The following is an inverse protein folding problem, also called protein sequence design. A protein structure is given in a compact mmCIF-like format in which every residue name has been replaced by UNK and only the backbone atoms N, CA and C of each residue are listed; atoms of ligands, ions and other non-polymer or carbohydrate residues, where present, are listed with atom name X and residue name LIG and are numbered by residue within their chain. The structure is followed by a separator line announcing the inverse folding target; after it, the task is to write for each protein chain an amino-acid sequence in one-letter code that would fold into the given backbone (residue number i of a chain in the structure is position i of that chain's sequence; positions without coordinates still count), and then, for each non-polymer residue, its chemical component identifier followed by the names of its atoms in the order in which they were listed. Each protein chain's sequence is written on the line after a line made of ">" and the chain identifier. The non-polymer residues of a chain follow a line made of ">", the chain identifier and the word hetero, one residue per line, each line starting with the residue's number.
data_IF_515178218651
#
_entry.id   IF_515178218651
#
_cell.length_a   1.000
_cell.length_b   1.000
_cell.length_c   1.000
_cell.angle_alpha   90.00
_cell.angle_beta   90.00
_cell.angle_gamma   90.00
#
_symmetry.space_group_name_H-M   'P 1'
#
loop_
_entity.id
_entity.type
_entity.pdbx_description
1 polymer ?
#
# COMPACT_ATOMS: atom_id res chain seq x y z
N UNK A 1 13.73 -3.19 18.76
CA UNK A 1 13.30 -4.68 19.39
C UNK A 1 12.09 -4.09 20.22
N UNK A 2 11.33 -4.97 20.34
CA UNK A 2 10.24 -4.96 21.25
C UNK A 2 10.35 -5.92 22.30
N UNK A 3 9.00 -6.58 22.72
CA UNK A 3 8.92 -7.39 23.92
C UNK A 3 9.58 -8.80 23.87
N UNK A 4 9.14 -9.32 22.64
CA UNK A 4 10.12 -10.57 21.82
C UNK A 4 11.38 -10.04 21.40
N UNK A 5 12.30 -9.22 21.37
CA UNK A 5 13.19 -9.23 21.24
C UNK A 5 13.66 -9.60 19.51
N UNK A 6 14.60 -10.46 19.30
CA UNK A 6 15.06 -11.68 18.76
C UNK A 6 14.00 -12.32 17.88
N UNK A 7 13.28 -12.94 19.07
CA UNK A 7 11.81 -13.80 18.34
C UNK A 7 10.90 -12.75 17.60
N UNK A 8 10.96 -11.90 17.42
CA UNK A 8 9.60 -10.85 16.58
C UNK A 8 9.90 -11.36 15.01
N UNK A 9 8.30 -11.96 14.92
CA UNK A 9 8.22 -12.58 13.58
C UNK A 9 7.89 -11.52 12.97
N UNK A 10 7.90 -12.13 11.17
CA UNK A 10 8.05 -10.91 10.47
C UNK A 10 6.65 -9.98 10.38
N UNK A 11 5.27 -11.09 10.71
CA UNK A 11 4.06 -10.11 10.90
C UNK A 11 4.29 -9.63 12.20
N UNK A 12 5.05 -9.38 13.54
CA UNK A 12 5.44 -8.77 14.59
C UNK A 12 4.37 -9.94 15.24
N UNK A 13 2.95 -10.19 15.38
CA UNK A 13 1.87 -10.26 16.04
C UNK A 13 2.25 -12.30 16.50
N UNK A 14 2.42 -13.32 15.41
CA UNK A 14 2.72 -14.34 16.45
C UNK A 14 4.03 -14.51 17.33
N UNK A 15 4.95 -13.64 17.40
CA UNK A 15 5.99 -13.42 17.87
C UNK A 15 5.43 -12.90 19.35
N UNK A 16 4.55 -12.60 19.65
CA UNK A 16 3.77 -12.22 21.03
C UNK A 16 3.27 -13.68 21.82
N UNK A 17 2.97 -14.45 21.05
CA UNK A 17 2.19 -15.48 21.74
C UNK A 17 3.12 -16.21 22.90
N UNK A 18 4.33 -16.10 22.88
CA UNK A 18 4.94 -16.90 24.15
C UNK A 18 4.91 -15.50 25.92
N UNK A 19 4.56 -14.47 25.62
CA UNK A 19 3.98 -13.03 26.15
C UNK A 19 3.30 -12.91 26.42
N UNK A 20 2.11 -12.51 25.60
CA UNK A 20 1.12 -12.19 25.77
C UNK A 20 -0.52 -13.82 26.00
N UNK A 21 -1.51 -13.82 26.75
CA UNK A 21 -2.31 -14.41 26.63
C UNK A 21 -2.90 -14.71 25.07
N UNK A 22 -3.69 -15.98 24.72
CA UNK A 22 -4.29 -16.25 23.49
C UNK A 22 -5.24 -14.93 23.46
N UNK A 23 -6.09 -14.70 24.40
CA UNK A 23 -7.57 -13.85 24.25
C UNK A 23 -6.71 -12.50 23.35
N UNK A 24 -6.05 -11.87 24.18
CA UNK A 24 -5.64 -10.58 23.75
C UNK A 24 -4.84 -10.62 22.48
N UNK A 25 -4.07 -11.60 21.99
CA UNK A 25 -3.20 -12.01 20.46
C UNK A 25 -4.70 -11.90 19.45
N UNK A 26 -5.77 -12.64 19.72
CA UNK A 26 -6.43 -12.72 18.88
C UNK A 26 -7.58 -11.76 18.66
N UNK A 27 -7.55 -10.53 19.69
CA UNK A 27 -8.19 -9.30 19.43
C UNK A 27 -6.97 -8.12 18.85
N UNK A 28 -5.71 -7.98 19.29
CA UNK A 28 -4.67 -7.58 18.46
C UNK A 28 -4.89 -7.95 16.78
N UNK A 29 -4.47 -9.22 16.74
CA UNK A 29 -5.07 -9.26 15.19
C UNK A 29 -6.10 -9.18 14.71
N UNK A 30 -7.63 -9.34 15.09
CA UNK A 30 -9.02 -8.53 14.96
C UNK A 30 -8.84 -6.76 14.67
N UNK A 31 -8.05 -6.48 15.25
CA UNK A 31 -7.72 -4.78 15.36
C UNK A 31 -6.92 -4.28 14.40
N UNK A 32 -5.81 -5.04 13.93
CA UNK A 32 -5.43 -5.50 13.32
C UNK A 32 -5.88 -5.18 11.77
N UNK A 33 -6.75 -6.41 11.26
CA UNK A 33 -7.65 -6.66 10.34
C UNK A 33 -8.40 -5.29 9.65
N UNK A 34 -8.97 -5.17 10.79
CA UNK A 34 -10.05 -3.70 10.91
C UNK A 34 -9.03 -2.06 10.73
N UNK A 35 -7.93 -2.13 10.87
CA UNK A 35 -7.27 -0.98 10.69
C UNK A 35 -6.44 -1.50 9.13
N UNK A 36 -6.54 -2.57 8.83
CA UNK A 36 -5.77 -2.56 7.03
C UNK A 36 -6.87 -2.62 6.50
N UNK A 37 -8.39 -3.16 6.52
CA UNK A 37 -9.10 -2.70 6.30
C UNK A 37 -9.56 -1.42 5.61
N UNK A 38 -9.81 -0.41 7.01
CA UNK A 38 -9.74 1.16 6.44
C UNK A 38 -8.90 1.56 5.61
N UNK A 39 -7.69 1.39 6.35
CA UNK A 39 -6.94 1.81 5.29
C UNK A 39 -6.58 1.61 3.77
N UNK A 40 -7.11 0.29 3.70
CA UNK A 40 -7.58 -1.11 2.17
C UNK A 40 -8.10 0.55 1.55
N UNK A 41 -9.37 0.54 2.28
CA UNK A 41 -10.65 0.82 1.33
C UNK A 41 -10.31 2.53 1.36
N UNK A 42 -9.42 3.51 2.36
CA UNK A 42 -9.26 4.72 2.09
C UNK A 42 -8.43 4.73 0.76
N UNK A 43 -7.40 4.29 0.81
CA UNK A 43 -6.91 4.44 -0.49
C UNK A 43 -7.06 3.69 -1.74
N UNK A 44 -7.84 2.38 -1.84
CA UNK A 44 -8.74 2.33 -3.02
C UNK A 44 -9.89 3.34 -3.64
N UNK A 45 -10.59 3.94 -2.20
CA UNK A 45 -11.33 5.21 -3.25
C UNK A 45 -10.36 6.58 -3.78
N UNK A 46 -9.26 6.79 -3.20
CA UNK A 46 -8.30 7.96 -3.54
C UNK A 46 -7.88 7.07 -4.86
N UNK A 47 -7.48 5.83 -4.81
CA UNK A 47 -7.19 5.49 -6.34
C UNK A 47 -8.37 5.44 -7.62
N UNK A 48 -9.65 5.41 -6.98
CA UNK A 48 -10.82 4.79 -7.89
C UNK A 48 -11.17 6.76 -8.49
N UNK A 49 -11.17 7.85 -7.16
CA UNK A 49 -11.15 9.00 -7.75
C UNK A 49 -10.05 9.60 -8.80
N UNK A 50 -8.87 9.28 -8.46
CA UNK A 50 -7.57 9.10 -9.57
C UNK A 50 -8.46 9.10 -10.55
N UNK A 51 -8.39 7.70 -11.00
CA UNK A 51 -9.04 7.05 -12.00
C UNK A 51 -10.52 8.07 -12.93
N UNK A 52 -11.23 7.94 -12.24
CA UNK A 52 -12.85 8.60 -12.43
C UNK A 52 -12.42 10.01 -13.03
N UNK A 53 -11.88 10.95 -12.38
CA UNK A 53 -11.36 12.30 -13.03
C UNK A 53 -10.54 12.59 -13.45
N UNK A 54 -9.38 12.26 -13.29
CA UNK A 54 -7.41 12.18 -14.27
C UNK A 54 -7.63 11.66 -15.19
N UNK A 55 -8.30 10.28 -15.39
CA UNK A 55 -8.68 9.79 -16.59
C UNK A 55 -9.72 9.10 -16.76
N UNK A 56 -10.59 9.68 -16.58
CA UNK A 56 -12.03 10.01 -17.18
C UNK A 56 -12.62 8.61 -17.00
N UNK A 57 -12.36 6.85 -16.75
CA UNK A 57 -12.93 5.59 -16.47
C UNK A 57 -14.46 5.47 -15.96
N UNK A 58 -14.80 5.39 -16.33
CA UNK A 58 -16.15 4.40 -16.08
C UNK A 58 -16.15 4.35 -14.41
N UNK A 59 -17.26 4.53 -13.85
CA UNK A 59 -16.88 4.28 -12.48
C UNK A 59 -16.77 2.78 -11.58
N UNK A 60 -17.48 1.51 -12.60
CA UNK A 60 -17.08 0.51 -12.39
C UNK A 60 -16.11 -0.01 -12.83
N UNK A 61 -15.34 0.25 -13.50
CA UNK A 61 -13.78 0.20 -14.32
C UNK A 61 -13.22 0.99 -13.46
N UNK A 62 -13.03 1.74 -13.01
CA UNK A 62 -12.23 2.85 -12.01
C UNK A 62 -12.31 1.86 -10.42
N UNK A 63 -13.46 1.67 -9.64
CA UNK A 63 -13.56 0.43 -8.63
C UNK A 63 -12.86 -0.82 -8.66
N UNK A 64 -13.19 -1.56 -10.39
CA UNK A 64 -12.29 -3.07 -10.32
C UNK A 64 -10.82 -2.36 -10.61
N UNK A 65 -10.43 -1.40 -11.06
CA UNK A 65 -8.96 -1.11 -11.24
C UNK A 65 -8.40 -1.02 -10.16
N UNK A 66 -9.11 0.16 -9.29
CA UNK A 66 -8.03 0.42 -8.02
C UNK A 66 -8.05 -0.92 -6.89
N UNK A 67 -9.26 -2.24 -6.89
CA UNK A 67 -9.11 -3.09 -5.91
C UNK A 67 -8.67 -4.28 -6.51
N UNK A 68 -8.69 -4.69 -7.76
CA UNK A 68 -7.87 -5.67 -8.27
C UNK A 68 -6.52 -5.73 -7.76
N UNK A 69 -5.67 -5.04 -7.73
CA UNK A 69 -3.97 -4.98 -7.20
C UNK A 69 -3.93 -6.16 -6.95
N UNK A 70 -4.34 -6.18 -5.76
CA UNK A 70 -4.00 -6.28 -4.14
C UNK A 70 -4.93 -7.87 -4.25
N UNK A 71 -6.17 -7.86 -4.21
CA UNK A 71 -6.63 -9.23 -4.60
C UNK A 71 -6.01 -10.21 -6.10
N UNK A 72 -5.35 -9.79 -7.10
CA UNK A 72 -4.85 -10.32 -7.64
C UNK A 72 -3.13 -11.10 -7.73
N UNK A 73 -2.92 -10.07 -6.76
CA UNK A 73 -1.02 -10.45 -5.78
C UNK A 73 -1.71 -11.95 -5.12
N UNK A 74 -2.50 -11.82 -4.38
CA UNK A 74 -3.04 -13.03 -3.63
C UNK A 74 -3.38 -13.85 -4.32
N UNK A 75 -4.09 -14.22 -5.46
CA UNK A 75 -4.87 -14.95 -5.71
C UNK A 75 -3.84 -15.55 -6.88
N UNK A 76 -2.19 -15.21 -7.23
CA UNK A 76 -1.46 -15.48 -8.12
C UNK A 76 -0.79 -16.34 -6.69
N UNK A 77 -0.46 -16.27 -5.94
CA UNK A 77 0.18 -17.16 -5.21
C UNK A 77 0.78 -16.34 -3.78
N UNK A 78 1.02 -14.40 -4.31
CA UNK A 78 1.80 -14.16 -3.14
C UNK A 78 0.92 -14.00 -1.96
N UNK A 79 1.43 -14.28 -1.33
CA UNK A 79 1.09 -15.31 0.30
C UNK A 79 2.14 -14.77 1.64
N UNK A 80 3.36 -14.77 1.10
CA UNK A 80 4.45 -14.45 1.82
C UNK A 80 4.29 -12.26 2.37
N UNK A 81 4.24 -12.40 3.87
CA UNK A 81 3.63 -11.03 4.13
C UNK A 81 5.24 -10.05 3.54
N UNK A 82 6.25 -10.44 3.66
CA UNK A 82 7.60 -9.43 3.39
C UNK A 82 7.73 -9.55 2.29
N UNK A 83 7.64 -10.41 1.13
CA UNK A 83 7.90 -10.37 -0.16
C UNK A 83 6.01 -9.48 -1.05
N UNK A 84 5.22 -9.47 -0.32
CA UNK A 84 4.30 -8.01 -0.71
C UNK A 84 4.85 -7.03 -0.04
N UNK A 85 5.46 -6.98 1.14
CA UNK A 85 6.07 -5.77 1.44
C UNK A 85 6.86 -5.20 0.25
N UNK A 86 7.84 -5.98 -0.02
CA UNK A 86 9.34 -5.78 -0.82
C UNK A 86 8.54 -5.45 -2.10
N UNK A 87 7.57 -5.84 -2.48
CA UNK A 87 7.14 -5.33 -4.07
C UNK A 87 6.27 -4.22 -4.13
N UNK A 88 5.18 -3.59 -2.90
CA UNK A 88 4.90 -2.88 -2.69
C UNK A 88 5.41 -1.59 -2.66
N UNK A 89 6.62 -2.18 -1.91
CA UNK A 89 7.75 -0.81 -1.52
C UNK A 89 8.34 -0.25 -2.89
N UNK A 90 8.79 -1.44 -3.59
CA UNK A 90 9.38 -0.93 -4.81
C UNK A 90 8.82 -0.72 -6.00
N UNK A 91 7.44 -0.86 -6.34
CA UNK A 91 6.82 -0.44 -6.46
C UNK A 91 6.03 1.09 -6.81
N UNK A 92 5.62 1.47 -4.94
CA UNK A 92 5.55 2.84 -4.66
C UNK A 92 7.04 3.85 -4.98
N UNK A 93 7.74 3.08 -4.63
CA UNK A 93 9.19 4.20 -3.99
C UNK A 93 9.94 4.52 -5.85
N UNK A 94 9.62 3.71 -6.85
CA UNK A 94 10.21 3.79 -8.02
C UNK A 94 9.06 4.64 -8.60
N UNK A 95 8.04 4.31 -8.46
CA UNK A 95 6.92 5.24 -9.23
C UNK A 95 7.11 6.27 -8.85
N UNK A 96 7.05 6.73 -7.64
CA UNK A 96 7.64 8.38 -6.85
C UNK A 96 8.52 8.84 -7.70
N UNK A 97 9.40 8.47 -7.86
CA UNK A 97 10.51 8.77 -7.87
C UNK A 97 10.56 9.26 -9.56
N UNK A 98 10.02 8.45 -10.20
CA UNK A 98 9.88 8.62 -11.39
C UNK A 98 8.96 9.86 -11.70
N UNK A 99 7.56 9.89 -11.11
CA UNK A 99 6.80 11.15 -11.29
C UNK A 99 7.97 12.08 -10.63
N UNK A 100 8.18 12.29 -9.76
CA UNK A 100 8.83 13.40 -9.27
C UNK A 100 10.27 14.14 -10.69
N UNK A 101 10.92 13.00 -10.95
CA UNK A 101 11.94 13.34 -12.25
C UNK A 101 10.73 14.01 -13.05
N UNK A 102 9.73 13.60 -13.52
CA UNK A 102 9.00 14.01 -14.76
C UNK A 102 8.26 15.27 -14.45
N UNK A 103 8.10 15.61 -13.45
CA UNK A 103 7.80 16.97 -12.87
C UNK A 103 8.45 18.03 -12.72
N UNK A 104 9.88 17.52 -12.01
CA UNK A 104 11.00 18.49 -12.40
C UNK A 104 11.41 18.92 -13.46
N UNK A 105 11.34 17.91 -14.53
CA UNK A 105 11.97 17.97 -15.97
C UNK A 105 10.85 18.94 -16.71
N UNK A 106 9.71 18.93 -16.53
CA UNK A 106 8.53 20.13 -16.88
C UNK A 106 8.41 20.76 -16.39
N UNK A 107 8.39 21.33 -14.98
CA UNK A 107 8.54 22.44 -14.74
C UNK A 107 10.12 23.14 -14.86
N UNK A 108 10.94 22.71 -15.11
CA UNK A 108 12.29 23.51 -15.63
C UNK A 108 11.86 23.75 -16.90
N UNK A 109 11.65 23.13 -17.69
CA UNK A 109 11.58 23.84 -19.20
C UNK A 109 10.57 24.70 -19.69
N UNK A 110 9.37 24.75 -18.35
CA UNK A 110 8.01 25.64 -18.53
C UNK A 110 8.82 26.76 -18.05
N UNK A 111 9.84 27.06 -16.85
CA UNK A 111 10.67 28.55 -16.91
C UNK A 111 11.35 29.07 -17.61
N UNK A 112 11.80 28.20 -18.70
CA UNK A 112 12.60 28.50 -19.51
C UNK A 112 11.93 29.22 -20.83
N UNK A 113 10.57 29.29 -20.97
CA UNK A 113 9.76 29.72 -21.43
C UNK A 113 9.10 30.69 -21.56
N UNK A 114 9.15 31.12 -20.21
CA UNK A 114 8.32 32.36 -19.93
C UNK A 114 9.45 33.46 -19.43
N UNK A 115 11.02 33.21 -19.59
CA UNK A 115 11.84 34.03 -20.16
C UNK A 115 12.59 34.36 -21.28
N UNK A 116 11.50 34.34 -22.36
CA UNK A 116 12.04 34.75 -23.65
C UNK A 116 10.60 35.06 -24.38
#
# INVERSE_FOLDING_TARGET
>A
VGVSGNQTSIEAISGLVPYLDNGIIKLGALLGVFAMLSSFFTLSYVIKDTFEQDYHVTNIRAHLLSFAPPVLLFLVGVRSFLLALELVGVWLGTTSVIFILLLYRKATKTRKLTHI
#
